data_IF_653429992396
#
_entry.id   IF_653429992396
#
_cell.length_a   1.000
_cell.length_b   1.000
_cell.length_c   1.000
_cell.angle_alpha   90.00
_cell.angle_beta   90.00
_cell.angle_gamma   90.00
#
_symmetry.space_group_name_H-M   'P 1'
#
loop_
_entity.id
_entity.type
_entity.pdbx_description
1 polymer ?
#
# COMPACT_ATOMS: atom_id res chain seq x y z
N UNK A 1 11.28 -12.33 5.19
CA UNK A 1 9.91 -12.91 5.69
C UNK A 1 8.81 -12.81 4.90
N UNK A 2 8.30 -13.52 4.39
CA UNK A 2 6.98 -12.84 3.72
C UNK A 2 5.64 -12.82 4.83
N UNK A 3 5.36 -11.87 3.99
CA UNK A 3 3.83 -11.00 4.39
C UNK A 3 2.59 -12.39 4.82
N UNK A 4 1.92 -12.60 5.57
CA UNK A 4 1.19 -13.82 5.74
C UNK A 4 -0.13 -12.73 5.53
N UNK A 5 -0.88 -13.43 4.59
CA UNK A 5 -2.16 -13.07 4.05
C UNK A 5 -3.31 -12.70 5.20
N UNK A 6 -3.60 -11.13 5.14
CA UNK A 6 -4.26 -10.85 6.65
C UNK A 6 -5.25 -11.34 6.73
N UNK A 7 -5.91 -12.09 7.76
CA UNK A 7 -7.29 -12.41 7.84
C UNK A 7 -8.51 -11.35 8.52
N UNK A 8 -9.35 -11.15 8.35
CA UNK A 8 -10.25 -9.97 9.42
C UNK A 8 -10.13 -10.46 10.82
N UNK A 9 -9.74 -11.83 11.30
CA UNK A 9 -9.92 -12.23 12.71
C UNK A 9 -8.35 -12.20 12.91
N UNK A 10 -7.54 -11.96 11.93
CA UNK A 10 -5.93 -11.75 12.23
C UNK A 10 -5.32 -11.01 11.62
N UNK A 11 -4.73 -9.76 11.78
CA UNK A 11 -4.27 -8.61 11.14
C UNK A 11 -2.56 -8.54 11.67
N UNK A 12 -2.17 -9.02 13.11
CA UNK A 12 -0.69 -8.68 13.20
C UNK A 12 0.27 -9.42 12.42
N UNK A 13 0.84 -9.33 11.49
CA UNK A 13 1.78 -9.54 11.40
C UNK A 13 1.55 -9.75 9.22
N UNK A 14 0.62 -9.11 9.22
CA UNK A 14 -0.01 -9.11 7.58
C UNK A 14 -0.09 -8.03 6.90
N UNK A 15 0.16 -7.88 5.53
CA UNK A 15 0.30 -6.89 4.84
C UNK A 15 -0.77 -6.09 5.06
N UNK A 16 -2.14 -5.78 5.27
CA UNK A 16 -3.05 -5.13 6.27
C UNK A 16 -2.24 -4.15 7.45
N UNK A 17 -1.69 -4.92 8.36
CA UNK A 17 -1.47 -4.60 9.52
C UNK A 17 0.13 -3.40 8.85
N UNK A 18 1.24 -3.86 8.03
CA UNK A 18 1.85 -3.11 7.15
C UNK A 18 1.29 -1.95 6.83
N UNK A 19 0.24 -2.05 6.42
CA UNK A 19 -0.39 -0.28 5.34
C UNK A 19 -0.85 0.40 6.51
N UNK A 20 -1.57 -0.47 7.59
CA UNK A 20 -1.84 0.30 8.71
C UNK A 20 -0.91 1.25 9.86
N UNK A 21 0.29 0.44 9.46
CA UNK A 21 1.27 1.26 9.94
C UNK A 21 1.88 2.21 9.48
N UNK A 22 2.07 2.41 7.73
CA UNK A 22 2.58 2.89 7.45
C UNK A 22 1.78 4.40 6.55
N UNK A 23 0.60 3.68 7.02
CA UNK A 23 -1.06 4.95 7.06
C UNK A 23 -1.06 5.68 8.75
N UNK A 24 -0.12 5.12 9.23
CA UNK A 24 -0.37 6.05 10.72
C UNK A 24 1.10 6.97 10.41
N UNK A 25 1.93 6.05 10.18
CA UNK A 25 3.06 6.87 9.82
C UNK A 25 3.17 8.31 9.48
N UNK A 26 2.32 8.27 8.20
CA UNK A 26 1.97 9.61 7.92
C UNK A 26 0.79 10.40 8.22
N UNK A 27 0.16 9.52 9.26
CA UNK A 27 -1.31 10.48 9.14
C UNK A 27 -1.31 12.04 9.66
N UNK A 28 0.16 12.28 10.02
CA UNK A 28 -0.20 14.04 10.55
C UNK A 28 0.07 14.79 9.52
N UNK A 29 0.91 14.18 8.14
CA UNK A 29 1.43 15.10 7.51
C UNK A 29 0.21 14.96 6.48
N UNK A 30 -0.77 13.82 6.18
CA UNK A 30 -2.01 13.82 5.28
C UNK A 30 -3.30 14.34 5.81
N UNK A 31 -3.62 14.35 7.16
CA UNK A 31 -4.84 14.78 8.13
C UNK A 31 -4.41 16.08 8.96
N UNK A 32 -3.03 16.71 8.86
CA UNK A 32 -2.69 17.81 9.54
C UNK A 32 -2.94 17.49 11.30
N UNK A 33 -3.44 16.43 11.61
CA UNK A 33 -3.57 16.05 12.86
C UNK A 33 -3.02 14.62 13.74
N UNK A 34 -2.76 14.65 14.62
CA UNK A 34 -2.44 13.14 15.42
C UNK A 34 -3.22 12.55 15.30
N UNK A 35 -3.13 10.83 15.03
CA UNK A 35 -4.65 9.92 14.53
C UNK A 35 -4.89 9.53 15.81
N UNK A 36 -6.30 9.51 15.27
CA UNK A 36 -7.25 8.92 16.85
C UNK A 36 -6.92 7.40 17.37
N UNK A 37 -7.14 7.08 18.21
CA UNK A 37 -7.08 5.77 18.66
C UNK A 37 -7.61 4.46 17.85
N UNK A 38 -7.62 3.31 17.75
CA UNK A 38 -7.65 2.78 16.98
C UNK A 38 -9.68 2.50 17.22
N UNK A 39 -10.35 2.31 16.35
CA UNK A 39 -11.70 2.88 16.97
C UNK A 39 -12.66 2.17 15.31
N UNK A 40 -13.51 2.01 15.23
CA UNK A 40 -14.05 1.58 13.76
C UNK A 40 -14.17 2.46 12.85
N UNK A 41 -14.01 4.07 13.19
CA UNK A 41 -14.04 4.89 12.37
C UNK A 41 -12.52 5.27 11.76
N UNK A 42 -11.47 4.27 12.48
CA UNK A 42 -10.28 4.27 11.71
C UNK A 42 -10.00 3.01 10.76
N UNK A 43 -10.73 2.46 10.92
CA UNK A 43 -11.05 1.03 10.12
C UNK A 43 -11.46 1.67 9.07
N UNK A 44 -12.84 2.17 9.00
CA UNK A 44 -13.84 2.28 7.74
C UNK A 44 -12.85 3.50 6.67
N UNK A 45 -11.80 4.58 7.68
CA UNK A 45 -10.52 5.59 6.79
C UNK A 45 -9.63 4.88 6.29
N UNK A 46 -9.23 3.48 7.13
CA UNK A 46 -8.17 2.90 6.00
C UNK A 46 -8.18 1.68 5.02
N UNK A 47 -9.81 1.43 4.97
CA UNK A 47 -10.59 0.58 3.67
C UNK A 47 -10.45 1.76 2.90
N UNK A 48 -11.17 3.09 3.15
CA UNK A 48 -11.44 4.16 2.16
C UNK A 48 -10.06 4.28 1.48
N UNK A 49 -8.90 4.44 2.35
CA UNK A 49 -7.85 5.01 1.66
C UNK A 49 -7.22 3.93 0.56
N UNK A 50 -7.59 2.24 0.96
CA UNK A 50 -6.70 1.32 0.25
C UNK A 50 -7.59 0.69 -0.71
N UNK A 51 -9.37 0.71 -0.87
CA UNK A 51 -10.00 1.72 -2.52
C UNK A 51 -9.32 2.70 -3.18
N UNK A 52 -9.99 3.70 -2.65
CA UNK A 52 -8.77 5.31 -3.36
C UNK A 52 -7.29 4.61 -3.64
N UNK A 53 -6.26 4.33 -3.44
CA UNK A 53 -5.26 3.55 -3.52
C UNK A 53 -5.63 2.34 -4.84
N UNK A 54 -6.30 1.26 -4.93
CA UNK A 54 -6.35 0.41 -5.43
C UNK A 54 -7.19 0.89 -7.00
N UNK A 55 -7.87 1.63 -7.02
CA UNK A 55 -8.64 2.34 -7.86
C UNK A 55 -7.50 2.86 -8.47
N UNK A 56 -7.11 3.71 -8.17
CA UNK A 56 -5.78 4.66 -8.78
C UNK A 56 -4.84 3.56 -9.61
N UNK A 57 -3.97 2.33 -8.84
CA UNK A 57 -3.54 1.48 -9.34
C UNK A 57 -4.07 0.56 -11.00
N UNK A 58 -5.72 0.97 -10.46
CA UNK A 58 -6.58 0.30 -11.55
C UNK A 58 -6.21 1.10 -12.83
N UNK A 59 -6.26 2.40 -12.79
CA UNK A 59 -6.27 3.27 -13.45
C UNK A 59 -5.30 3.65 -14.39
N UNK A 60 -4.28 3.71 -13.42
CA UNK A 60 -2.70 3.82 -13.41
C UNK A 60 -1.74 2.44 -13.37
N UNK A 61 -2.20 1.66 -14.66
CA UNK A 61 -1.48 0.43 -14.54
C UNK A 61 0.12 0.55 -15.39
N UNK A 62 0.66 1.76 -15.34
CA UNK A 62 1.87 1.88 -15.51
C UNK A 62 2.84 2.04 -14.11
N UNK A 63 2.09 2.32 -13.19
CA UNK A 63 2.57 1.98 -11.66
C UNK A 63 3.53 1.41 -11.28
N UNK A 64 2.77 -0.19 -12.08
CA UNK A 64 3.58 -1.03 -12.34
C UNK A 64 4.82 -1.19 -13.16
N UNK A 65 5.24 -0.74 -14.28
CA UNK A 65 6.15 -0.97 -14.88
C UNK A 65 7.44 -0.55 -14.34
N UNK A 66 8.50 -1.54 -13.97
CA UNK A 66 9.44 -1.39 -13.60
C UNK A 66 10.66 -0.55 -15.00
N UNK A 67 11.25 0.20 -15.04
CA UNK A 67 11.72 0.81 -15.61
C UNK A 67 13.53 0.39 -15.41
N UNK A 68 14.03 -0.39 -16.14
CA UNK A 68 15.19 -1.06 -15.88
C UNK A 68 16.28 -0.09 -16.44
N UNK A 69 17.42 0.23 -16.28
CA UNK A 69 18.37 0.63 -17.14
C UNK A 69 19.88 -0.05 -17.12
N UNK A 70 20.13 -0.98 -17.89
CA UNK A 70 21.40 -1.65 -18.17
C UNK A 70 22.34 -1.22 -18.63
N UNK A 71 23.74 -1.76 -18.65
CA UNK A 71 25.25 -0.32 -19.19
C UNK A 71 25.11 0.04 -20.18
N UNK A 72 24.10 -0.20 -21.07
CA UNK A 72 24.12 0.27 -22.38
C UNK A 72 23.42 1.18 -22.69
N UNK A 73 22.91 1.96 -21.75
CA UNK A 73 21.75 3.20 -21.71
C UNK A 73 20.44 3.06 -22.14
N UNK A 74 19.84 1.33 -22.40
CA UNK A 74 18.87 1.21 -23.04
C UNK A 74 17.90 0.90 -21.78
N UNK A 75 16.33 1.94 -22.11
CA UNK A 75 15.54 1.93 -21.25
C UNK A 75 14.65 0.62 -20.86
N UNK A 76 14.33 -0.57 -20.24
CA UNK A 76 13.30 -1.88 -20.80
C UNK A 76 12.49 -1.99 -19.51
N UNK A 77 11.08 -1.95 -20.25
CA UNK A 77 10.13 -2.32 -19.40
C UNK A 77 9.99 -3.72 -18.82
N UNK A 78 9.86 -3.70 -17.71
CA UNK A 78 9.75 -4.92 -16.86
C UNK A 78 8.10 -5.20 -16.15
N UNK A 79 7.27 -6.25 -16.41
CA UNK A 79 6.47 -6.56 -15.40
C UNK A 79 6.53 -7.51 -14.32
N UNK A 80 6.24 -7.00 -13.53
CA UNK A 80 6.15 -7.90 -12.16
C UNK A 80 5.60 -8.88 -11.76
N UNK A 81 5.77 -10.78 -12.21
CA UNK A 81 5.05 -11.62 -11.96
C UNK A 81 4.74 -12.02 -10.88
N UNK A 82 4.14 -11.50 -9.99
CA UNK A 82 3.60 -12.26 -8.40
C UNK A 82 2.98 -13.52 -8.88
N UNK A 83 4.53 -14.56 -8.15
CA UNK A 83 4.02 -16.48 -8.41
C UNK A 83 3.43 -17.01 -7.00
#
# INVERSE_FOLDING_TARGET
>A
MALIPGSPTNLANSMADAIQIAFNNHYKEVMGKDHPDANKQMTLLCVAVAEGVINHLKAHPEAFVIKTKFSDSTLYDAIVEIK
#
